data_IF_853161589590
#
_entry.id   IF_853161589590
#
_cell.length_a   1.000
_cell.length_b   1.000
_cell.length_c   1.000
_cell.angle_alpha   90.00
_cell.angle_beta   90.00
_cell.angle_gamma   90.00
#
_symmetry.space_group_name_H-M   'P 1'
#
loop_
_entity.id
_entity.type
_entity.pdbx_description
1 polymer ?
#
# COMPACT_ATOMS: atom_id res chain seq x y z
N UNK A 1 -13.52 32.72 -28.81
CA UNK A 1 -13.13 32.00 -27.69
C UNK A 1 -13.08 30.94 -27.06
N UNK A 2 -12.49 29.91 -28.00
CA UNK A 2 -12.54 28.57 -27.53
C UNK A 2 -12.04 27.94 -26.24
N UNK A 3 -13.34 27.32 -25.16
CA UNK A 3 -12.45 26.52 -24.18
C UNK A 3 -12.22 25.38 -24.21
N UNK A 4 -10.88 25.27 -23.92
CA UNK A 4 -9.84 24.05 -24.52
C UNK A 4 -10.48 23.38 -22.96
N UNK A 5 -10.76 21.68 -23.49
CA UNK A 5 -11.48 21.24 -21.93
C UNK A 5 -9.88 20.71 -21.46
N UNK A 6 -10.05 20.99 -20.07
CA UNK A 6 -8.85 21.46 -19.63
C UNK A 6 -7.82 19.61 -18.69
N UNK A 7 -6.81 19.50 -19.63
CA UNK A 7 -5.84 19.02 -18.92
C UNK A 7 -5.82 19.14 -17.19
N UNK A 8 -6.27 17.91 -17.00
CA UNK A 8 -6.78 17.57 -15.39
C UNK A 8 -5.23 17.55 -14.33
N UNK A 9 -5.61 18.60 -13.90
CA UNK A 9 -4.48 19.18 -13.00
C UNK A 9 -3.94 18.15 -12.18
N UNK A 10 -2.48 18.32 -11.87
CA UNK A 10 -1.79 17.33 -11.25
C UNK A 10 -2.08 17.39 -9.60
N UNK A 11 -2.76 16.11 -8.77
CA UNK A 11 -3.46 16.13 -7.56
C UNK A 11 -2.67 16.87 -6.63
N UNK A 12 -2.78 18.10 -5.78
CA UNK A 12 -2.11 18.36 -4.41
C UNK A 12 -1.68 17.54 -3.17
N UNK A 13 -0.50 17.99 -2.58
CA UNK A 13 0.70 16.84 -2.09
C UNK A 13 -0.61 16.34 -0.82
N UNK A 14 -1.89 17.46 -0.50
CA UNK A 14 -2.86 17.02 0.30
C UNK A 14 -3.71 15.73 -0.07
N UNK A 15 -4.23 16.03 -0.87
CA UNK A 15 -5.17 14.88 -2.05
C UNK A 15 -4.48 13.53 -2.51
N UNK A 16 -2.79 13.59 -2.58
CA UNK A 16 -2.57 12.63 -2.55
C UNK A 16 -2.08 11.88 -1.30
N UNK A 17 -1.47 12.47 -0.53
CA UNK A 17 -2.09 11.83 1.29
C UNK A 17 -3.10 11.30 1.51
N UNK A 18 -4.31 12.13 1.10
CA UNK A 18 -5.72 11.60 1.29
C UNK A 18 -6.05 10.23 0.58
N UNK A 19 -5.43 10.28 -0.51
CA UNK A 19 -5.84 9.82 -2.06
C UNK A 19 -5.08 8.30 -2.03
N UNK A 20 -3.55 8.23 -0.73
CA UNK A 20 -3.45 7.00 -1.12
C UNK A 20 -3.68 6.11 0.28
N UNK A 21 -3.95 6.82 1.56
CA UNK A 21 -4.50 6.09 2.92
C UNK A 21 -5.99 5.46 2.47
N UNK A 22 -6.55 6.46 2.19
CA UNK A 22 -8.18 6.03 1.41
C UNK A 22 -7.97 4.81 0.40
N UNK A 23 -7.36 4.90 -0.43
CA UNK A 23 -7.32 4.04 -1.41
C UNK A 23 -7.11 2.77 -1.29
N UNK A 24 -5.69 2.79 -0.49
CA UNK A 24 -5.27 1.31 0.74
C UNK A 24 -6.63 0.77 1.25
N UNK A 25 -7.44 1.33 2.35
CA UNK A 25 -8.05 1.43 3.00
C UNK A 25 -9.59 0.58 2.22
N UNK A 26 -9.71 1.01 0.82
CA UNK A 26 -10.68 0.88 -0.12
C UNK A 26 -10.08 -0.63 0.00
N UNK A 27 -9.03 -0.79 -0.86
CA UNK A 27 -8.09 -1.82 -1.28
C UNK A 27 -8.60 -3.33 0.09
N UNK A 28 -7.97 -2.68 1.17
CA UNK A 28 -7.81 -3.64 1.70
C UNK A 28 -9.65 -4.15 2.58
N UNK A 29 -10.38 -2.86 2.23
CA UNK A 29 -11.58 -3.71 3.29
C UNK A 29 -12.37 -4.44 1.88
N UNK A 30 -12.28 -4.45 0.58
CA UNK A 30 -12.59 -5.34 -0.11
C UNK A 30 -11.74 -6.54 -0.34
N UNK A 31 -10.80 -6.38 0.08
CA UNK A 31 -9.40 -7.88 -0.09
C UNK A 31 -9.87 -8.71 1.19
N UNK A 32 -10.21 -7.68 2.27
CA UNK A 32 -10.97 -8.94 3.60
C UNK A 32 -12.13 -9.13 3.48
N UNK A 33 -12.92 -8.73 2.92
CA UNK A 33 -14.70 -9.92 2.23
C UNK A 33 -14.03 -11.01 2.00
N UNK A 34 -12.88 -11.31 1.27
CA UNK A 34 -12.30 -12.74 0.74
C UNK A 34 -11.29 -13.04 0.58
N UNK A 35 -10.21 -12.57 1.67
CA UNK A 35 -9.05 -12.99 2.07
C UNK A 35 -8.44 -14.39 2.21
N UNK A 36 -9.70 -15.41 2.76
CA UNK A 36 -9.04 -16.74 3.17
C UNK A 36 -9.91 -17.59 1.73
N UNK A 37 -10.63 -17.05 0.89
CA UNK A 37 -11.43 -17.34 -0.30
C UNK A 37 -10.66 -18.08 -1.37
N UNK A 38 -10.85 -19.02 -1.62
CA UNK A 38 -9.85 -19.76 -3.03
C UNK A 38 -10.95 -18.87 -4.02
N UNK A 39 -10.28 -18.51 -5.36
CA UNK A 39 -10.75 -17.95 -6.61
C UNK A 39 -12.01 -18.73 -7.10
N UNK A 40 -12.14 -19.79 -6.54
CA UNK A 40 -13.67 -20.93 -7.16
C UNK A 40 -14.62 -20.60 -5.90
N UNK A 41 -14.64 -20.19 -4.67
CA UNK A 41 -15.37 -19.32 -4.07
C UNK A 41 -15.54 -18.55 -4.24
N UNK A 42 -14.90 -17.27 -4.27
CA UNK A 42 -14.97 -15.83 -4.52
C UNK A 42 -16.02 -15.88 -5.98
N UNK A 43 -15.85 -16.97 -7.05
CA UNK A 43 -16.45 -16.64 -7.95
C UNK A 43 -18.35 -17.79 -8.38
N UNK A 44 -17.94 -18.49 -7.00
CA UNK A 44 -18.88 -19.07 -6.76
C UNK A 44 -19.80 -17.89 -5.95
N UNK A 45 -19.18 -17.01 -5.36
CA UNK A 45 -20.47 -15.79 -4.74
C UNK A 45 -20.51 -14.80 -5.41
N UNK A 46 -19.75 -14.21 -6.00
CA UNK A 46 -19.85 -12.79 -6.86
C UNK A 46 -19.92 -13.32 -8.26
N UNK A 47 -20.05 -14.70 -8.92
CA UNK A 47 -20.00 -14.76 -10.29
C UNK A 47 -18.51 -14.95 -11.24
N UNK A 48 -17.92 -15.08 -12.26
CA UNK A 48 -17.04 -15.20 -12.87
C UNK A 48 -16.09 -14.04 -12.61
N UNK A 49 -16.47 -12.70 -12.75
CA UNK A 49 -15.84 -11.84 -12.62
C UNK A 49 -15.35 -11.52 -11.00
N UNK A 50 -15.49 -12.00 -10.25
CA UNK A 50 -15.55 -11.99 -8.81
C UNK A 50 -16.41 -10.73 -8.40
N UNK A 51 -15.24 -10.42 -6.87
CA UNK A 51 -15.99 -9.28 -6.11
C UNK A 51 -15.24 -7.91 -7.36
N UNK A 52 -16.38 -7.25 -7.47
CA UNK A 52 -16.37 -6.16 -8.25
C UNK A 52 -16.58 -4.61 -7.61
N UNK A 53 -16.79 -4.09 -6.21
CA UNK A 53 -17.23 -3.42 -5.83
C UNK A 53 -18.21 -3.85 -4.01
N UNK A 54 -18.43 -2.72 -3.47
CA UNK A 54 -18.59 -2.86 -1.81
C UNK A 54 -20.59 -3.08 -2.63
N UNK A 55 -21.05 -2.80 -3.38
CA UNK A 55 -22.49 -2.81 -3.62
C UNK A 55 -22.55 -4.90 -3.30
N UNK A 56 -22.08 -5.31 -3.93
CA UNK A 56 -22.02 -6.79 -3.74
C UNK A 56 -22.01 -7.34 -2.78
N UNK A 57 -21.44 -6.40 -1.42
CA UNK A 57 -21.18 -7.12 -0.19
C UNK A 57 -22.26 -6.70 0.96
N UNK A 58 -23.32 -8.06 1.63
CA UNK A 58 -24.42 -7.67 2.37
C UNK A 58 -23.80 -7.26 3.89
N UNK A 59 -24.07 -6.19 4.33
CA UNK A 59 -23.39 -5.91 5.85
C UNK A 59 -22.73 -4.95 6.12
N UNK A 60 -22.38 -4.00 4.99
CA UNK A 60 -21.17 -3.55 5.13
C UNK A 60 -20.02 -3.47 5.18
N UNK A 61 -18.62 -3.08 5.00
CA UNK A 61 -17.38 -3.74 4.55
C UNK A 61 -17.06 -3.54 5.50
N UNK A 62 -15.24 -3.74 5.86
CA UNK A 62 -14.37 -3.89 7.17
C UNK A 62 -13.23 -3.66 6.68
N UNK A 63 -12.06 -2.91 7.08
CA UNK A 63 -11.08 -2.73 7.18
C UNK A 63 -10.27 -3.67 7.48
N UNK A 64 -8.90 -4.31 7.88
CA UNK A 64 -7.87 -5.33 8.38
C UNK A 64 -7.34 -4.60 9.05
N UNK A 65 -6.33 -5.66 9.39
CA UNK A 65 -4.92 -4.91 9.86
C UNK A 65 -4.59 -4.38 9.21
N UNK A 66 -4.07 -4.25 8.21
CA UNK A 66 -3.53 -3.54 7.09
C UNK A 66 -3.84 -1.97 7.14
N UNK A 67 -5.01 -1.46 7.40
CA UNK A 67 -5.16 -0.22 6.93
C UNK A 67 -4.79 0.35 9.13
N UNK A 68 -5.46 -0.67 9.90
CA UNK A 68 -4.63 -0.41 11.35
C UNK A 68 -3.89 0.01 11.54
N UNK A 69 -3.08 -1.03 11.02
CA UNK A 69 -1.22 -0.92 11.05
C UNK A 69 -0.79 0.16 10.11
N UNK A 70 -1.62 0.85 8.88
CA UNK A 70 -1.13 1.84 7.97
C UNK A 70 -1.08 2.92 8.91
N UNK A 71 -2.46 3.61 10.01
CA UNK A 71 -2.52 4.31 10.87
C UNK A 71 -2.07 4.84 11.70
N UNK A 72 -1.42 3.63 12.26
CA UNK A 72 -0.17 3.77 13.20
C UNK A 72 0.85 3.78 12.47
N UNK A 73 1.23 3.29 11.06
CA UNK A 73 2.94 4.17 10.79
C UNK A 73 2.38 5.42 10.76
N UNK A 74 1.59 6.31 10.16
CA UNK A 74 1.26 7.51 10.13
C UNK A 74 1.53 8.01 11.23
N UNK A 75 0.66 7.65 12.67
CA UNK A 75 0.72 8.06 14.04
C UNK A 75 2.18 8.59 14.28
N UNK A 76 2.92 7.46 14.17
CA UNK A 76 4.63 7.78 14.96
C UNK A 76 5.39 8.01 13.95
N UNK A 77 5.05 8.42 12.67
CA UNK A 77 5.56 9.37 11.32
C UNK A 77 5.19 10.58 11.87
N UNK A 78 4.16 10.81 12.43
CA UNK A 78 3.61 12.10 12.63
C UNK A 78 4.15 12.77 14.01
N UNK A 79 4.37 11.82 14.80
CA UNK A 79 4.66 11.90 15.95
C UNK A 79 6.64 12.48 16.36
N UNK A 80 7.04 11.56 15.25
CA UNK A 80 8.24 12.25 15.05
C UNK A 80 8.54 13.53 13.76
N UNK A 81 7.64 13.75 13.08
CA UNK A 81 7.54 14.84 12.46
C UNK A 81 7.10 16.11 13.57
N UNK A 82 6.12 15.99 14.32
CA UNK A 82 5.78 16.69 15.83
C UNK A 82 7.36 17.71 16.08
N UNK A 83 7.89 16.82 16.68
CA UNK A 83 8.82 16.27 17.16
C UNK A 83 10.23 17.48 16.38
N UNK A 84 10.65 16.83 15.22
CA UNK A 84 11.18 17.74 14.36
C UNK A 84 10.82 18.99 14.08
N UNK A 85 9.64 19.55 13.86
CA UNK A 85 8.88 21.00 13.73
C UNK A 85 9.26 21.72 14.88
N UNK A 86 9.46 20.89 15.91
CA UNK A 86 9.73 22.25 17.52
C UNK A 86 10.60 22.28 17.74
N UNK A 87 11.91 21.59 16.43
CA UNK A 87 13.45 22.19 16.62
C UNK A 87 14.02 20.77 18.01
N UNK A 88 13.00 19.96 18.11
CA UNK A 88 13.59 18.32 19.15
C UNK A 88 14.16 17.38 18.16
N UNK A 89 14.67 17.00 18.51
CA UNK A 89 15.37 15.56 17.34
C UNK A 89 14.63 14.35 18.29
N UNK A 90 13.99 13.41 17.44
CA UNK A 90 13.38 12.18 17.80
C UNK A 90 13.55 10.98 17.15
N UNK A 91 13.99 9.77 17.60
CA UNK A 91 13.98 8.55 16.67
C UNK A 91 12.81 8.52 15.99
N UNK A 92 13.10 8.07 15.27
CA UNK A 92 11.71 8.27 14.29
C UNK A 92 11.39 6.58 14.49
N UNK A 93 12.23 5.28 14.67
CA UNK A 93 11.97 4.12 14.96
C UNK A 93 11.38 3.90 15.87
N UNK A 94 11.56 4.90 17.18
CA UNK A 94 11.22 4.75 18.44
C UNK A 94 9.59 5.04 18.36
N UNK A 95 9.20 6.27 17.64
CA UNK A 95 8.02 7.09 17.65
C UNK A 95 7.10 5.40 16.96
N UNK A 96 7.65 4.96 16.11
CA UNK A 96 6.84 3.71 15.32
C UNK A 96 6.62 2.74 15.94
N UNK A 97 7.90 2.29 16.75
CA UNK A 97 7.58 1.24 17.61
C UNK A 97 6.54 1.53 18.64
N UNK A 98 6.60 2.75 19.59
CA UNK A 98 5.68 2.93 20.54
C UNK A 98 4.15 2.79 19.93
N UNK A 99 4.14 3.23 18.81
CA UNK A 99 2.55 3.85 17.57
C UNK A 99 2.00 2.27 17.65
N UNK A 100 3.20 1.07 17.45
CA UNK A 100 2.57 -0.15 17.11
C UNK A 100 2.51 -0.80 18.46
N UNK A 101 2.78 -0.72 19.71
CA UNK A 101 2.48 -0.98 21.15
C UNK A 101 1.50 -0.41 21.54
N UNK A 102 0.95 0.57 21.21
CA UNK A 102 -0.62 1.44 20.99
C UNK A 102 -1.66 0.51 20.36
N UNK A 103 -0.91 -0.02 19.50
CA UNK A 103 -1.74 -0.70 17.98
C UNK A 103 -2.00 -2.21 18.84
N UNK A 104 -1.03 -2.82 19.45
CA UNK A 104 -1.12 -4.29 20.01
C UNK A 104 -2.26 -3.87 21.12
N UNK A 105 -1.62 -3.16 22.08
CA UNK A 105 -3.14 -2.84 23.09
C UNK A 105 -4.47 -3.09 22.66
N UNK A 106 -4.86 -2.37 21.54
CA UNK A 106 -5.91 -2.49 20.39
C UNK A 106 -6.86 -3.91 19.98
N UNK A 107 -5.54 -4.54 19.79
CA UNK A 107 -5.76 -5.95 19.60
C UNK A 107 -5.98 -6.85 20.41
N UNK A 108 -5.78 -6.48 22.08
CA UNK A 108 -6.10 -7.07 23.37
C UNK A 108 -4.89 -7.99 23.45
N UNK A 109 -3.63 -7.66 23.29
CA UNK A 109 -2.73 -8.74 23.13
C UNK A 109 -1.49 -7.92 24.20
N UNK A 110 -1.29 -7.92 25.41
CA UNK A 110 -0.49 -7.73 26.66
C UNK A 110 0.94 -8.08 25.97
N UNK A 111 1.24 -6.39 26.23
CA UNK A 111 2.45 -6.25 26.55
C UNK A 111 3.67 -6.84 27.51
N UNK A 112 4.77 -7.25 27.94
CA UNK A 112 5.49 -7.66 28.73
C UNK A 112 5.71 -6.38 29.79
N UNK A 113 5.69 -6.75 31.40
CA UNK A 113 5.76 -5.79 32.06
C UNK A 113 7.33 -4.62 32.05
N UNK A 114 8.21 -5.20 31.47
CA UNK A 114 9.54 -4.72 30.71
C UNK A 114 8.79 -3.69 29.44
N UNK A 115 7.98 -4.08 28.71
CA UNK A 115 8.00 -2.80 27.62
C UNK A 115 7.41 -1.78 28.34
N UNK A 116 7.52 -0.27 27.56
CA UNK A 116 7.40 0.99 27.50
C UNK A 116 6.10 1.15 27.52
N UNK A 117 5.24 1.85 28.46
CA UNK A 117 3.97 2.26 28.22
C UNK A 117 3.68 3.30 27.31
N UNK A 118 3.59 3.23 26.27
CA UNK A 118 3.22 4.60 25.01
C UNK A 118 1.99 5.77 25.94
N UNK A 119 2.75 6.72 25.25
CA UNK A 119 1.70 8.19 25.82
C UNK A 119 0.22 8.28 24.92
N UNK A 120 -1.05 8.00 25.26
CA UNK A 120 -1.86 7.51 24.57
C UNK A 120 -1.96 9.21 23.44
N UNK A 121 -2.60 8.73 22.47
CA UNK A 121 -2.85 9.89 21.22
C UNK A 121 -4.01 9.46 20.81
N UNK A 122 -4.49 10.84 19.41
CA UNK A 122 -5.93 10.93 19.13
C UNK A 122 -6.22 9.36 18.60
N UNK A 123 -5.24 8.58 17.83
CA UNK A 123 -5.73 7.54 17.16
C UNK A 123 -6.59 6.41 17.69
N UNK A 124 -5.53 6.39 19.12
CA UNK A 124 -6.44 5.72 20.25
C UNK A 124 -7.37 5.65 20.56
N UNK A 125 -8.55 6.80 20.49
CA UNK A 125 -9.97 6.90 20.82
C UNK A 125 -10.76 6.29 20.09
N UNK A 126 -10.00 5.79 18.65
CA UNK A 126 -11.07 5.48 17.54
C UNK A 126 -11.21 3.99 18.55
N UNK A 127 -12.91 4.08 18.13
CA UNK A 127 -13.28 2.83 18.87
C UNK A 127 -13.26 1.68 17.40
N UNK A 128 -13.08 1.93 16.39
CA UNK A 128 -13.58 0.92 14.96
C UNK A 128 -11.82 0.19 14.95
N UNK A 129 -10.99 0.86 15.77
CA UNK A 129 -9.55 0.02 15.70
C UNK A 129 -9.82 -0.87 16.65
N UNK A 130 -10.15 -0.59 17.96
CA UNK A 130 -10.17 -1.98 18.82
C UNK A 130 -10.82 -3.35 18.29
N UNK A 131 -11.24 -3.34 16.84
CA UNK A 131 -11.87 -4.55 16.38
C UNK A 131 -10.62 -5.37 15.96
N UNK A 132 -10.40 -6.58 16.71
CA UNK A 132 -9.52 -7.65 16.42
C UNK A 132 -10.26 -8.11 15.15
N UNK A 133 -9.03 -7.81 13.85
CA UNK A 133 -9.25 -8.53 12.34
C UNK A 133 -8.25 -8.46 11.57
N UNK A 134 -8.12 -10.46 11.68
CA UNK A 134 -7.12 -11.14 11.61
C UNK A 134 -5.69 -10.53 11.71
N UNK A 135 -5.57 -10.13 12.69
CA UNK A 135 -3.71 -9.52 12.44
C UNK A 135 -2.67 -10.96 12.00
N UNK A 136 -1.35 -9.98 11.11
CA UNK A 136 -0.71 -10.82 10.99
C UNK A 136 0.20 -11.47 12.58
N UNK A 137 0.28 -12.55 12.33
CA UNK A 137 0.85 -13.53 13.56
C UNK A 137 1.99 -12.99 14.19
N UNK A 138 3.15 -12.24 12.83
CA UNK A 138 4.43 -12.00 13.01
C UNK A 138 4.52 -10.79 13.86
N UNK A 139 3.20 -9.18 13.27
CA UNK A 139 3.11 -8.48 13.79
C UNK A 139 3.12 -8.54 15.53
N UNK A 140 1.98 -9.70 15.73
CA UNK A 140 1.54 -9.53 17.37
C UNK A 140 2.56 -10.07 17.75
N UNK A 141 3.35 -11.23 17.85
CA UNK A 141 4.59 -12.02 18.26
C UNK A 141 5.53 -10.96 18.46
N UNK A 142 6.09 -10.31 17.03
CA UNK A 142 7.40 -9.14 17.55
C UNK A 142 7.28 -8.40 18.35
N UNK A 143 6.10 -7.68 18.61
CA UNK A 143 5.62 -6.92 19.19
C UNK A 143 5.27 -7.13 20.70
N UNK A 144 5.07 -7.92 20.78
CA UNK A 144 4.82 -9.10 22.33
C UNK A 144 6.31 -9.52 23.00
N UNK A 145 7.06 -9.40 22.11
CA UNK A 145 8.36 -9.24 22.86
C UNK A 145 8.48 -8.52 23.41
N UNK A 146 8.44 -6.91 23.60
CA UNK A 146 8.40 -5.65 24.24
C UNK A 146 10.02 -5.13 23.85
N UNK A 147 10.63 -5.96 22.64
CA UNK A 147 11.75 -5.25 22.56
C UNK A 147 11.46 -4.63 21.18
N UNK A 148 12.64 -3.42 20.83
CA UNK A 148 12.61 -2.53 19.78
C UNK A 148 13.35 -3.45 18.96
N UNK A 149 12.87 -4.59 18.02
CA UNK A 149 13.62 -4.83 16.80
C UNK A 149 14.50 -4.20 16.22
N UNK A 150 15.34 -4.43 15.40
CA UNK A 150 16.51 -3.45 14.88
C UNK A 150 17.22 -4.41 13.47
N UNK A 151 17.73 -3.76 13.03
CA UNK A 151 18.10 -4.64 11.65
C UNK A 151 19.29 -5.24 11.94
N UNK A 152 19.89 -4.95 12.94
CA UNK A 152 20.64 -5.75 13.28
C UNK A 152 20.45 -6.87 14.20
N UNK A 153 19.29 -7.08 15.00
CA UNK A 153 19.14 -7.31 16.06
C UNK A 153 17.68 -7.38 15.93
N UNK A 154 16.67 -8.13 14.45
CA UNK A 154 15.44 -8.16 14.42
C UNK A 154 14.63 -8.61 15.03
N UNK A 155 12.86 -8.88 15.31
CA UNK A 155 12.51 -9.84 16.06
C UNK A 155 11.72 -10.48 14.65
N UNK A 156 11.45 -11.85 15.38
CA UNK A 156 10.94 -12.80 14.05
C UNK A 156 12.31 -12.86 12.95
N UNK A 157 13.34 -12.80 13.14
CA UNK A 157 14.81 -12.59 12.22
C UNK A 157 13.82 -13.74 10.98
N UNK A 158 13.64 -14.78 10.69
CA UNK A 158 13.16 -15.64 9.55
C UNK A 158 11.84 -15.06 9.36
N UNK A 159 11.25 -14.21 9.50
CA UNK A 159 9.49 -13.50 9.04
C UNK A 159 9.81 -13.16 7.36
N UNK A 160 9.04 -13.71 6.39
CA UNK A 160 8.88 -13.06 5.49
C UNK A 160 7.52 -12.42 4.90
N UNK A 161 6.79 -12.47 6.22
CA UNK A 161 4.94 -11.90 5.94
C UNK A 161 4.58 -10.42 5.03
N UNK A 162 4.11 -9.97 4.75
CA UNK A 162 3.44 -9.44 4.10
C UNK A 162 3.43 -7.88 4.96
N UNK A 163 3.15 -8.10 6.37
CA UNK A 163 2.93 -7.89 7.73
C UNK A 163 3.76 -5.77 7.31
N UNK A 164 5.01 -6.11 6.85
CA UNK A 164 5.64 -5.09 6.23
C UNK A 164 5.28 -4.12 5.44
N UNK A 165 5.20 -4.78 4.63
CA UNK A 165 4.71 -3.94 3.21
C UNK A 165 3.27 -3.39 3.20
N UNK A 166 2.36 -4.02 3.83
CA UNK A 166 1.01 -3.19 3.39
C UNK A 166 0.94 -2.37 4.02
N UNK A 167 1.69 -1.68 4.94
CA UNK A 167 1.79 -0.59 6.45
C UNK A 167 2.42 0.10 5.98
N UNK A 168 3.26 0.46 4.81
CA UNK A 168 4.61 1.07 4.45
C UNK A 168 4.48 1.97 3.46
N UNK A 169 3.03 2.11 2.83
CA UNK A 169 3.04 3.52 1.91
C UNK A 169 2.91 5.23 2.28
N UNK A 170 3.08 5.23 4.03
CA UNK A 170 2.99 6.33 4.94
C UNK A 170 4.64 6.58 4.50
N UNK A 171 5.22 5.86 4.81
CA UNK A 171 6.75 6.21 4.43
C UNK A 171 7.25 7.07 3.33
N UNK A 172 6.96 7.09 2.07
CA UNK A 172 6.82 7.67 0.80
C UNK A 172 5.84 8.90 1.07
N UNK A 173 4.88 9.16 1.74
CA UNK A 173 3.84 10.25 1.79
C UNK A 173 5.09 11.46 1.98
N UNK A 174 6.50 11.51 2.98
CA UNK A 174 7.07 12.36 3.62
C UNK A 174 7.64 13.46 2.76
N UNK A 175 7.66 14.34 2.02
CA UNK A 175 8.11 15.01 1.29
C UNK A 175 9.00 15.77 1.82
N UNK A 176 9.86 16.45 0.62
CA UNK A 176 11.57 16.54 1.01
C UNK A 176 12.52 15.78 1.82
N UNK A 177 12.02 14.33 2.28
CA UNK A 177 13.80 13.68 2.47
C UNK A 177 13.82 13.05 1.39
N UNK A 178 15.42 12.86 1.24
CA UNK A 178 16.38 12.12 0.60
C UNK A 178 15.61 10.64 0.22
N UNK A 179 15.08 10.10 -1.28
CA UNK A 179 14.96 8.82 -0.96
C UNK A 179 15.82 7.81 -0.31
N UNK A 180 17.23 7.61 -0.53
CA UNK A 180 17.87 6.96 0.56
C UNK A 180 17.32 6.70 1.82
N UNK A 181 16.76 7.98 2.31
CA UNK A 181 16.49 8.11 4.16
C UNK A 181 14.69 7.19 4.04
N UNK A 182 14.07 7.75 3.23
CA UNK A 182 12.74 6.63 2.51
C UNK A 182 12.81 5.24 3.27
N UNK A 183 13.90 4.93 1.63
CA UNK A 183 14.12 3.52 1.92
C UNK A 183 14.66 2.68 3.48
N UNK A 184 15.56 3.57 3.99
CA UNK A 184 15.95 3.51 5.34
C UNK A 184 14.82 3.41 6.18
N UNK A 185 14.21 4.31 6.79
CA UNK A 185 13.16 4.26 7.42
C UNK A 185 12.17 3.54 7.45
N UNK A 186 12.04 3.07 6.52
CA UNK A 186 10.53 2.18 6.44
C UNK A 186 11.58 0.59 6.36
N UNK A 187 12.59 0.34 6.33
CA UNK A 187 13.24 -1.33 6.44
C UNK A 187 13.16 -1.08 7.40
N UNK A 188 14.60 -0.09 8.48
CA UNK A 188 14.35 0.00 10.04
C UNK A 188 12.94 -0.28 10.52
N UNK A 189 11.80 0.19 10.23
CA UNK A 189 10.57 0.17 10.85
C UNK A 189 9.72 -1.10 10.92
N UNK A 190 10.26 -1.97 9.39
CA UNK A 190 9.57 -3.35 9.23
C UNK A 190 10.54 -4.24 10.14
N UNK A 191 11.70 -4.11 10.76
CA UNK A 191 12.64 -4.76 11.44
C UNK A 191 11.79 -4.71 12.68
N UNK A 192 11.46 -3.84 13.14
CA UNK A 192 10.20 -4.39 14.49
C UNK A 192 9.36 -4.94 14.83
N UNK A 193 9.07 -5.48 13.60
CA UNK A 193 8.19 -6.78 13.56
C UNK A 193 8.38 -8.14 12.76
N UNK A 194 9.36 -7.68 11.46
CA UNK A 194 9.51 -9.03 10.46
C UNK A 194 11.59 -8.86 10.62
N UNK A 195 11.98 -10.28 10.35
CA UNK A 195 13.60 -9.62 10.34
C UNK A 195 13.86 -10.26 8.79
N UNK A 196 13.34 -10.59 8.20
CA UNK A 196 14.30 -11.52 6.87
C UNK A 196 14.18 -10.30 5.58
N UNK A 197 15.53 -10.41 5.31
CA UNK A 197 16.06 -9.31 4.40
C UNK A 197 14.95 -8.70 3.47
N UNK A 198 14.44 -9.89 2.75
CA UNK A 198 12.81 -9.58 1.62
C UNK A 198 11.73 -9.25 2.06
N UNK A 199 11.32 -9.65 2.96
CA UNK A 199 10.31 -8.23 3.99
C UNK A 199 11.08 -7.10 3.94
N UNK A 200 11.97 -6.79 4.90
CA UNK A 200 12.12 -5.22 5.16
C UNK A 200 12.48 -4.36 3.78
N UNK A 201 12.94 -4.83 3.04
CA UNK A 201 13.64 -4.84 1.45
C UNK A 201 11.95 -4.17 0.45
N UNK A 202 11.13 -5.09 0.67
CA UNK A 202 10.08 -4.98 0.05
C UNK A 202 9.42 -3.43 0.44
N UNK A 203 9.14 -3.53 1.71
CA UNK A 203 9.22 -2.09 2.58
C UNK A 203 9.43 -1.08 2.15
N UNK A 204 11.32 -1.45 2.24
CA UNK A 204 11.32 -0.08 2.04
C UNK A 204 11.33 0.27 0.10
N UNK A 205 11.25 -0.79 -0.55
CA UNK A 205 10.98 -0.51 -2.15
C UNK A 205 9.60 0.02 -2.21
N UNK A 206 8.48 -0.38 -1.70
CA UNK A 206 7.25 0.14 -2.00
C UNK A 206 7.24 1.62 -1.52
N UNK A 207 7.78 2.10 -0.36
CA UNK A 207 7.89 3.34 -0.05
C UNK A 207 8.61 4.00 -0.84
N UNK A 208 9.41 3.44 -1.37
CA UNK A 208 10.30 4.79 -2.54
C UNK A 208 9.49 4.86 -3.70
N UNK A 209 8.46 3.27 -4.56
CA UNK A 209 7.69 3.85 -5.54
C UNK A 209 6.65 5.18 -5.23
N UNK A 210 5.71 4.50 -3.92
CA UNK A 210 5.06 5.41 -3.36
C UNK A 210 5.35 7.51 -3.29
N UNK A 211 7.35 7.49 -2.68
CA UNK A 211 7.68 8.37 -2.73
C UNK A 211 8.39 9.47 -4.36
N UNK A 212 8.47 8.35 -5.01
CA UNK A 212 8.41 8.71 -6.61
C UNK A 212 7.59 9.18 -7.40
N UNK A 213 5.60 8.81 -6.96
CA UNK A 213 4.73 9.28 -6.95
C UNK A 213 4.30 10.49 -6.81
N UNK A 214 4.65 10.86 -4.89
CA UNK A 214 4.50 11.98 -4.63
C UNK A 214 5.29 13.00 -5.08
N UNK A 215 6.61 12.61 -5.79
CA UNK A 215 7.78 13.30 -6.44
C UNK A 215 6.88 14.29 -7.86
N UNK A 216 6.06 13.27 -8.42
CA UNK A 216 5.24 13.50 -9.54
C UNK A 216 5.34 12.52 -11.04
N UNK A 217 6.69 12.02 -10.59
CA UNK A 217 6.56 10.86 -11.43
C UNK A 217 5.23 10.08 -12.26
N UNK A 218 5.07 9.42 -13.11
CA UNK A 218 4.26 8.45 -13.67
C UNK A 218 4.66 7.19 -13.14
N UNK A 219 3.12 6.64 -12.91
CA UNK A 219 3.58 4.67 -12.57
C UNK A 219 4.44 4.29 -13.00
N UNK A 220 4.74 3.88 -14.58
CA UNK A 220 5.96 3.11 -15.05
C UNK A 220 7.16 3.46 -14.55
N UNK A 221 7.33 4.74 -14.76
CA UNK A 221 8.99 5.09 -14.12
C UNK A 221 9.10 5.02 -12.96
N UNK A 222 8.30 5.00 -11.99
CA UNK A 222 8.46 4.47 -10.53
C UNK A 222 8.25 3.53 -10.22
N UNK A 223 7.62 2.78 -11.25
CA UNK A 223 7.98 0.92 -11.34
C UNK A 223 9.16 0.76 -11.77
N UNK A 224 9.73 1.26 -12.48
CA UNK A 224 11.10 1.10 -13.18
C UNK A 224 12.30 1.38 -12.05
N UNK A 225 12.49 2.52 -11.65
CA UNK A 225 12.94 3.53 -10.50
C UNK A 225 13.37 2.34 -9.37
N UNK A 226 12.15 1.54 -8.63
CA UNK A 226 11.71 1.28 -7.54
C UNK A 226 12.83 -0.56 -8.13
N UNK A 227 12.37 -1.07 -9.18
CA UNK A 227 12.78 -2.41 -9.78
C UNK A 227 14.57 -1.88 -9.92
N UNK A 228 15.21 -1.04 -11.13
CA UNK A 228 16.08 -1.12 -10.75
C UNK A 228 17.34 -0.71 -9.35
N UNK A 229 16.92 -0.18 -8.44
CA UNK A 229 16.88 0.17 -7.04
C UNK A 229 17.54 -1.19 -6.75
N UNK A 230 16.52 -2.25 -6.75
CA UNK A 230 17.12 -3.68 -6.60
C UNK A 230 17.58 -4.08 -6.96
N UNK A 231 17.75 -3.97 -8.46
CA UNK A 231 18.51 -4.85 -9.24
C UNK A 231 20.01 -4.30 -8.89
N UNK A 232 20.37 -3.12 -8.65
CA UNK A 232 21.68 -2.61 -8.38
C UNK A 232 22.16 -2.75 -6.83
N UNK A 233 21.53 -3.34 -6.20
CA UNK A 233 21.74 -3.63 -4.91
C UNK A 233 22.11 -5.06 -4.77
N UNK A 234 23.61 -5.48 -4.77
CA UNK A 234 24.16 -6.82 -4.36
C UNK A 234 23.73 -7.63 -2.93
N UNK A 235 23.21 -6.75 -2.45
CA UNK A 235 22.64 -7.26 -1.15
C UNK A 235 20.80 -7.46 -1.05
N UNK A 236 20.62 -7.28 -2.72
CA UNK A 236 19.04 -7.38 -2.29
C UNK A 236 18.59 -8.59 -2.51
N UNK A 237 17.46 -8.95 -1.90
CA UNK A 237 16.69 -10.37 -1.87
C UNK A 237 16.51 -10.91 -3.20
N UNK A 238 17.28 -12.33 -3.27
CA UNK A 238 16.98 -12.52 -4.95
C UNK A 238 15.70 -12.91 -4.95
N UNK A 239 14.55 -13.58 -4.19
CA UNK A 239 12.90 -13.18 -4.29
C UNK A 239 12.11 -12.37 -4.45
N UNK A 240 12.80 -11.01 -3.82
CA UNK A 240 12.20 -9.18 -4.51
C UNK A 240 12.72 -9.26 -5.43
N UNK A 241 13.82 -9.21 -5.86
CA UNK A 241 14.34 -9.29 -7.42
C UNK A 241 13.58 -10.17 -8.34
N UNK A 242 13.82 -11.03 -8.40
CA UNK A 242 12.92 -11.89 -9.02
C UNK A 242 11.36 -11.55 -9.20
N UNK A 243 10.64 -11.48 -8.03
CA UNK A 243 9.15 -10.93 -8.46
C UNK A 243 8.92 -9.46 -8.59
N UNK A 244 9.24 -8.84 -8.35
CA UNK A 244 9.46 -7.43 -9.29
C UNK A 244 9.57 -7.30 -10.33
N UNK A 245 10.76 -7.86 -10.57
CA UNK A 245 11.20 -7.79 -12.60
C UNK A 245 10.04 -8.73 -12.98
N UNK A 246 9.28 -9.63 -12.69
CA UNK A 246 8.40 -10.27 -13.13
C UNK A 246 7.24 -9.73 -13.87
N UNK A 247 6.64 -9.26 -12.05
CA UNK A 247 5.44 -7.75 -12.25
C UNK A 247 5.82 -7.05 -13.35
N UNK A 248 6.81 -6.38 -13.69
CA UNK A 248 7.00 -5.31 -14.65
C UNK A 248 7.24 -5.79 -15.52
N UNK A 249 7.40 -7.15 -15.92
CA UNK A 249 7.63 -8.14 -17.45
C UNK A 249 6.05 -8.15 -17.75
N UNK A 250 5.96 -8.67 -17.08
CA UNK A 250 4.07 -9.51 -17.03
C UNK A 250 3.23 -8.12 -17.63
N UNK A 251 3.46 -7.37 -16.66
CA UNK A 251 2.67 -5.78 -17.10
C UNK A 251 2.76 -5.24 -18.27
N UNK A 252 4.30 -5.08 -18.47
CA UNK A 252 4.65 -4.67 -20.13
C UNK A 252 4.25 -5.39 -21.17
N UNK A 253 4.29 -6.97 -21.09
CA UNK A 253 3.42 -7.35 -22.03
C UNK A 253 1.85 -7.36 -22.12
N UNK A 254 0.74 -7.29 -21.07
CA UNK A 254 -0.41 -7.09 -21.32
C UNK A 254 -0.48 -5.50 -22.28
N UNK A 255 0.87 -4.94 -22.18
CA UNK A 255 0.41 -3.13 -23.06
C UNK A 255 1.36 -3.59 -24.73
N UNK A 256 2.05 -4.72 -24.74
CA UNK A 256 2.27 -4.46 -26.25
C UNK A 256 2.28 -5.78 -27.15
N UNK A 257 0.93 -5.16 -27.76
CA UNK A 257 0.98 -6.13 -29.07
C UNK A 257 -0.33 -7.03 -29.11
N UNK A 258 -1.36 -6.52 -29.95
CA UNK A 258 -2.85 -7.28 -30.29
C UNK A 258 -3.78 -6.70 -29.54
N UNK A 259 -4.66 -6.00 -29.45
CA UNK A 259 -5.62 -5.88 -29.70
C UNK A 259 -6.59 -6.56 -28.61
N UNK A 260 -6.51 -7.44 -27.69
CA UNK A 260 -6.80 -7.85 -26.34
C UNK A 260 -6.09 -9.20 -25.75
N UNK A 261 -4.55 -8.79 -25.58
CA UNK A 261 -4.43 -9.72 -24.19
C UNK A 261 -4.58 -9.73 -23.14
N UNK A 262 -5.25 -10.70 -22.56
CA UNK A 262 -5.64 -10.19 -20.92
C UNK A 262 -4.52 -10.15 -19.63
N UNK A 263 -5.08 -9.34 -19.06
CA UNK A 263 -4.70 -9.10 -17.85
C UNK A 263 -4.87 -10.92 -17.18
N UNK A 264 -3.59 -11.26 -16.43
CA UNK A 264 -3.36 -12.37 -16.01
C UNK A 264 -4.76 -12.99 -15.36
N UNK A 265 -5.76 -14.40 -15.67
CA UNK A 265 -6.34 -14.72 -14.74
C UNK A 265 -5.75 -15.06 -13.25
N UNK A 266 -6.89 -14.89 -12.41
CA UNK A 266 -6.12 -15.44 -10.90
C UNK A 266 -5.28 -16.30 -10.54
N UNK A 267 -5.54 -17.26 -11.45
CA UNK A 267 -4.42 -18.60 -11.31
C UNK A 267 -3.30 -18.70 -12.21
N UNK A 268 -3.54 -18.24 -12.90
CA UNK A 268 -1.84 -17.41 -13.51
C UNK A 268 -1.33 -16.34 -13.02
N UNK A 269 -2.10 -15.30 -12.09
CA UNK A 269 -1.29 -15.05 -11.18
C UNK A 269 -0.63 -14.90 -9.92
N UNK A 270 -1.34 -16.37 -9.56
CA UNK A 270 -1.05 -16.80 -8.12
C UNK A 270 0.62 -17.91 -8.85
N UNK A 271 0.40 -18.56 -9.97
CA UNK A 271 1.37 -19.25 -10.31
C UNK A 271 2.54 -18.10 -10.87
N UNK A 272 2.81 -16.82 -11.26
CA UNK A 272 3.29 -16.01 -11.83
C UNK A 272 4.46 -15.43 -10.42
N UNK A 273 3.39 -14.55 -9.76
CA UNK A 273 3.87 -13.27 -8.84
C UNK A 273 3.75 -14.09 -7.17
N UNK A 274 2.45 -15.21 -7.08
CA UNK A 274 3.00 -15.94 -5.50
C UNK A 274 1.22 -15.18 -5.17
N UNK A 275 0.84 -16.13 -3.81
CA UNK A 275 -0.35 -15.72 -2.91
C UNK A 275 -0.88 -14.05 -2.11
N UNK A 276 0.64 -13.67 -2.23
CA UNK A 276 0.78 -12.21 -1.60
C UNK A 276 0.98 -12.06 0.22
N UNK A 277 1.33 -13.59 0.51
CA UNK A 277 1.48 -13.73 1.91
C UNK A 277 2.45 -13.48 2.64
N UNK A 278 3.62 -13.57 1.64
CA UNK A 278 4.93 -13.00 1.16
C UNK A 278 5.35 -11.56 1.06
N UNK A 279 6.01 -10.79 1.77
CA UNK A 279 5.99 -9.16 1.50
C UNK A 279 6.27 -9.05 -0.46
N UNK A 280 7.11 -9.99 -1.27
CA UNK A 280 7.65 -9.64 -2.32
C UNK A 280 6.40 -10.31 -3.18
N UNK A 281 6.14 -11.20 -2.90
CA UNK A 281 4.62 -11.45 -3.43
C UNK A 281 3.89 -10.44 -3.24
N UNK A 282 3.25 -9.70 -2.21
CA UNK A 282 2.17 -8.93 -2.01
C UNK A 282 2.76 -7.81 -3.21
N UNK A 283 3.61 -7.19 -2.60
CA UNK A 283 4.13 -6.18 -3.49
C UNK A 283 4.19 -6.10 -4.71
N UNK A 284 4.75 -7.19 -5.56
CA UNK A 284 4.73 -7.64 -6.73
C UNK A 284 3.34 -7.77 -7.35
N UNK A 285 2.52 -8.16 -7.02
CA UNK A 285 0.94 -8.53 -7.08
C UNK A 285 0.30 -7.31 -7.29
N UNK A 286 0.54 -6.50 -6.23
CA UNK A 286 -0.56 -5.12 -5.85
C UNK A 286 0.20 -3.85 -7.42
N UNK A 287 1.54 -4.19 -7.41
CA UNK A 287 2.18 -3.31 -8.63
C UNK A 287 1.89 -3.75 -10.02
N UNK A 288 1.71 -5.34 -10.19
CA UNK A 288 0.96 -5.88 -11.70
C UNK A 288 0.18 -5.78 -12.11
N UNK A 289 -1.09 -5.67 -10.58
CA UNK A 289 -2.14 -5.32 -11.15
C UNK A 289 -2.46 -3.75 -11.09
N UNK A 290 -2.03 -3.04 -10.59
CA UNK A 290 -1.78 -1.03 -11.43
C UNK A 290 -1.90 -1.22 -12.43
N UNK A 291 -0.32 -1.80 -12.89
CA UNK A 291 1.08 -1.42 -14.22
C UNK A 291 -0.65 -2.27 -15.22
N UNK A 292 -0.67 -3.34 -14.89
CA UNK A 292 -1.28 -4.31 -16.15
C UNK A 292 -3.14 -3.85 -16.63
N UNK A 293 -3.44 -2.64 -15.43
CA UNK A 293 -4.50 -2.24 -15.87
C UNK A 293 -4.70 -0.91 -16.37
N UNK A 294 -3.28 -0.47 -16.17
CA UNK A 294 -2.80 1.17 -16.84
C UNK A 294 -3.42 1.64 -18.07
N UNK A 295 -4.13 2.49 -18.23
CA UNK A 295 -4.93 3.25 -19.44
C UNK A 295 -3.55 3.07 -20.39
N UNK A 296 -3.61 2.73 -21.81
CA UNK A 296 -2.83 3.48 -22.49
C UNK A 296 -1.13 2.67 -22.49
N UNK A 297 -1.38 1.39 -21.91
CA UNK A 297 -0.28 0.68 -21.96
C UNK A 297 -0.22 0.12 -23.56
N UNK A 298 0.41 0.62 -24.07
CA UNK A 298 0.94 0.32 -25.39
C UNK A 298 1.81 1.77 -26.24
N UNK A 299 3.50 1.13 -25.54
CA UNK A 299 3.74 2.19 -26.61
C UNK A 299 5.15 1.56 -27.72
N UNK A 300 4.49 1.58 -29.24
CA UNK A 300 5.09 1.53 -29.98
C UNK A 300 4.16 1.69 -31.07
N UNK A 301 4.38 2.92 -32.18
CA UNK A 301 3.70 3.41 -33.22
C UNK A 301 3.23 3.98 -33.49
N UNK A 302 2.74 4.86 -32.82
CA UNK A 302 1.68 6.18 -32.95
C UNK A 302 2.49 6.94 -33.60
N UNK A 303 2.12 7.16 -35.21
CA UNK A 303 2.70 7.88 -36.17
C UNK A 303 2.53 9.62 -35.78
N UNK A 304 3.19 10.76 -35.64
CA UNK A 304 3.80 11.79 -35.10
C UNK A 304 2.53 12.71 -35.61
N UNK A 305 1.56 12.47 -36.38
CA UNK A 305 0.59 13.20 -36.60
C UNK A 305 -0.86 12.36 -36.68
N UNK A 306 -1.58 12.83 -35.51
CA UNK A 306 -2.64 12.62 -35.49
C UNK A 306 -3.08 13.63 -33.94
N UNK A 307 -3.41 14.60 -34.23
CA UNK A 307 -4.27 15.62 -33.49
C UNK A 307 -5.57 14.90 -32.93
N UNK A 308 -5.73 13.24 -32.94
CA UNK A 308 -7.10 13.24 -31.75
C UNK A 308 -6.54 13.20 -30.30
N UNK A 309 -7.34 14.12 -29.61
CA UNK A 309 -6.75 14.56 -28.37
C UNK A 309 -6.80 12.93 -27.71
N UNK A 310 -5.66 12.12 -27.01
CA UNK A 310 -5.48 11.44 -25.67
C UNK A 310 -6.62 11.46 -25.12
N UNK A 311 -7.65 10.86 -25.01
CA UNK A 311 -8.58 11.11 -24.24
C UNK A 311 -7.82 10.00 -22.60
N UNK A 312 -7.79 11.45 -21.73
CA UNK A 312 -7.54 11.23 -20.80
C UNK A 312 -7.74 10.30 -19.62
N UNK A 313 -7.31 9.04 -19.37
CA UNK A 313 -8.18 7.56 -18.89
C UNK A 313 -8.66 7.65 -17.38
N UNK A 314 -10.01 7.40 -17.14
CA UNK A 314 -10.76 7.89 -16.28
C UNK A 314 -10.06 7.23 -15.18
N UNK A 315 -9.36 7.81 -14.06
CA UNK A 315 -8.28 7.73 -12.82
C UNK A 315 -9.65 6.68 -12.30
N UNK A 316 -10.70 6.27 -12.13
CA UNK A 316 -12.00 5.76 -11.32
C UNK A 316 -12.02 4.66 -11.54
N UNK A 317 -12.50 4.87 -13.51
CA UNK A 317 -12.02 3.34 -14.10
C UNK A 317 -10.41 2.05 -13.72
N UNK A 318 -9.79 2.92 -13.71
CA UNK A 318 -8.42 1.98 -13.41
C UNK A 318 -8.44 1.89 -11.96
N UNK A 319 -8.87 2.75 -11.09
CA UNK A 319 -8.76 2.35 -9.29
C UNK A 319 -9.45 0.90 -9.38
N UNK A 320 -10.59 0.78 -9.92
CA UNK A 320 -11.47 -0.07 -10.04
C UNK A 320 -11.09 -1.40 -10.47
N UNK A 321 -10.71 -1.45 -11.95
CA UNK A 321 -9.77 -2.30 -12.58
C UNK A 321 -8.56 -2.83 -11.60
N UNK A 322 -7.64 -2.23 -11.60
CA UNK A 322 -6.76 -2.66 -10.80
C UNK A 322 -7.13 -3.32 -9.16
N UNK A 323 -7.98 -2.83 -8.94
CA UNK A 323 -8.62 -3.21 -7.28
C UNK A 323 -9.14 -4.98 -7.67
N UNK A 324 -9.84 -4.78 -8.62
CA UNK A 324 -10.64 -5.74 -9.07
C UNK A 324 -9.29 -7.06 -9.39
N UNK A 325 -8.30 -6.69 -10.26
CA UNK A 325 -7.34 -7.70 -10.25
C UNK A 325 -6.73 -7.92 -9.48
N UNK A 326 -6.45 -6.78 -8.23
CA UNK A 326 -5.24 -7.46 -6.98
C UNK A 326 -5.65 -8.15 -5.65
N UNK A 327 -7.18 -8.23 -5.88
CA UNK A 327 -8.21 -8.83 -4.77
C UNK A 327 -8.76 -10.79 -5.36
N UNK A 328 -9.35 -10.62 -6.15
CA UNK A 328 -9.54 -11.55 -7.04
C UNK A 328 -8.55 -13.11 -7.32
N UNK A 329 -8.40 -13.67 -6.17
CA UNK A 329 -6.98 -14.48 -6.50
C UNK A 329 -7.00 -15.56 -4.92
N UNK A 330 -6.73 -16.55 -5.18
CA UNK A 330 -6.53 -17.65 -4.07
C UNK A 330 -5.85 -17.30 -2.57
N UNK A 331 -5.87 -16.15 -2.58
CA UNK A 331 -4.57 -15.18 -1.74
C UNK A 331 -4.40 -14.57 -0.66
N UNK A 332 -3.69 -13.66 -0.33
CA UNK A 332 -3.35 -12.32 0.63
C UNK A 332 -4.44 -10.96 0.05
N UNK A 333 -5.56 -11.05 -0.25
CA UNK A 333 -6.64 -10.37 -0.73
C UNK A 333 -6.46 -8.91 -0.44
N UNK A 334 -6.77 -8.55 0.95
CA UNK A 334 -6.51 -7.54 1.79
C UNK A 334 -5.00 -6.83 1.20
N UNK A 335 -3.95 -7.24 1.45
CA UNK A 335 -2.71 -7.12 1.29
C UNK A 335 -2.18 -6.58 0.08
N UNK A 336 -2.65 -7.69 -1.31
CA UNK A 336 -2.54 -6.77 -2.29
C UNK A 336 -3.66 -5.77 -2.89
N UNK A 337 -5.13 -5.75 -2.79
CA UNK A 337 -5.23 -4.42 -2.76
C UNK A 337 -5.33 -3.54 -2.40
N UNK A 338 -4.60 -3.42 -0.62
CA UNK A 338 -4.28 -2.16 -0.03
C UNK A 338 -3.27 -1.75 -0.58
N UNK A 339 -2.19 -2.49 -1.18
CA UNK A 339 -0.91 -2.07 -1.91
C UNK A 339 -1.32 -1.51 -3.44
N UNK A 340 -2.31 -1.80 -4.47
CA UNK A 340 -2.82 -0.92 -5.18
C UNK A 340 -3.58 -0.14 -5.42
N UNK A 341 -4.43 0.18 -4.02
CA UNK A 341 -5.01 1.22 -3.38
C UNK A 341 -4.25 2.33 -2.91
N UNK A 342 -3.33 1.91 -2.22
CA UNK A 342 -1.86 3.17 -1.89
C UNK A 342 -1.43 3.52 -3.26
N UNK A 343 -0.97 2.81 -4.66
CA UNK A 343 -0.37 3.10 -5.48
C UNK A 343 -1.22 3.84 -5.99
N UNK A 344 -2.54 3.69 -6.55
CA UNK A 344 -2.90 4.63 -7.26
C UNK A 344 -3.78 5.73 -6.30
N UNK A 345 -3.78 5.87 -5.37
CA UNK A 345 -4.45 7.08 -4.92
C UNK A 345 -2.87 8.00 -4.51
N UNK A 346 -2.21 7.87 -4.30
CA UNK A 346 -0.91 8.76 -4.66
C UNK A 346 -0.65 9.00 -5.84
N UNK A 347 -0.67 8.24 -6.63
CA UNK A 347 -0.62 8.50 -8.05
C UNK A 347 -1.32 9.94 -8.46
N UNK A 348 -3.01 9.26 -8.53
CA UNK A 348 -4.23 10.42 -8.66
C UNK A 348 -4.87 10.89 -7.54
N UNK A 349 -4.58 10.69 -6.48
CA UNK A 349 -4.78 11.59 -5.22
C UNK A 349 -6.32 11.17 -5.28
N UNK A 350 -7.15 12.02 -4.43
CA UNK A 350 -8.73 11.71 -3.98
C UNK A 350 -9.82 11.20 -5.06
N UNK A 351 -9.08 11.82 -6.70
CA UNK A 351 -10.05 11.91 -7.76
C UNK A 351 -10.41 10.37 -8.82
N UNK A 352 -9.42 9.62 -7.87
CA UNK A 352 -9.33 8.20 -8.67
C UNK A 352 -10.36 6.90 -7.37
N UNK A 353 -10.87 7.97 -6.54
CA UNK A 353 -11.56 7.49 -5.58
C UNK A 353 -12.76 7.13 -5.48
N UNK A 354 -13.98 6.29 -6.42
CA UNK A 354 -15.08 5.80 -6.27
C UNK A 354 -16.13 6.58 -5.21
N UNK A 355 -16.73 7.45 -5.89
CA UNK A 355 -17.57 8.17 -4.66
C UNK A 355 -18.59 6.88 -3.59
N UNK A 356 -19.00 6.04 -4.41
CA UNK A 356 -19.87 5.05 -3.68
C UNK A 356 -19.02 3.97 -2.55
N UNK A 357 -17.97 3.69 -3.40
CA UNK A 357 -16.81 3.13 -2.53
C UNK A 357 -16.79 4.11 -1.08
N UNK A 358 -16.48 5.12 -1.46
CA UNK A 358 -16.42 5.86 -0.15
C UNK A 358 -17.36 6.04 1.24
N UNK A 359 -18.80 6.17 0.40
CA UNK A 359 -19.67 6.19 1.32
C UNK A 359 -19.97 4.83 1.87
N UNK A 360 -19.66 3.44 1.49
CA UNK A 360 -19.09 2.36 2.10
C UNK A 360 -18.31 1.88 2.78
N UNK A 361 -16.76 2.28 2.84
CA UNK A 361 -16.61 2.01 3.25
C UNK A 361 -16.50 2.88 5.08
N UNK A 362 -16.20 2.03 5.86
CA UNK A 362 -15.76 1.85 7.35
C UNK A 362 -15.23 3.18 7.92
N UNK A 363 -15.71 3.80 8.63
CA UNK A 363 -15.05 5.43 9.17
C UNK A 363 -14.01 6.03 8.24
N UNK A 364 -14.56 6.43 7.22
CA UNK A 364 -13.44 7.06 6.44
C UNK A 364 -13.19 8.39 7.69
N UNK A 365 -14.24 8.75 8.22
CA UNK A 365 -13.93 10.07 8.63
C UNK A 365 -12.38 9.85 9.93
N UNK A 366 -11.77 8.39 10.34
CA UNK A 366 -10.87 8.31 11.36
C UNK A 366 -9.45 8.01 10.06
N UNK A 367 -10.10 7.67 8.64
CA UNK A 367 -8.63 8.19 7.94
C UNK A 367 -8.14 8.94 7.82
N UNK A 368 -9.05 9.84 7.37
CA UNK A 368 -9.33 11.27 6.86
C UNK A 368 -8.15 11.85 8.25
N UNK A 369 -8.82 11.95 9.38
CA UNK A 369 -8.10 12.08 10.61
C UNK A 369 -6.84 12.37 10.31
N UNK A 370 -6.60 11.08 10.44
CA UNK A 370 -4.73 10.39 10.30
C UNK A 370 -3.96 11.31 9.04
N UNK A 371 -4.71 11.08 7.71
CA UNK A 371 -4.54 11.83 6.75
C UNK A 371 -3.75 13.66 6.78
N UNK A 372 -5.10 14.34 7.23
CA UNK A 372 -4.98 15.19 8.09
C UNK A 372 -3.84 15.81 9.25
N UNK A 373 -3.57 15.37 9.65
CA UNK A 373 -2.36 15.10 11.20
C UNK A 373 -1.22 15.15 10.64
N UNK A 374 -1.03 13.94 8.91
CA UNK A 374 0.39 13.97 8.33
C UNK A 374 0.56 15.41 7.93
N UNK A 375 -0.58 15.57 6.71
CA UNK A 375 -0.96 16.78 6.22
C UNK A 375 -0.20 18.11 6.81
N UNK A 376 -0.87 18.11 8.15
CA UNK A 376 -0.75 19.48 9.25
C UNK A 376 0.99 19.69 9.17
N UNK A 377 1.34 18.33 9.57
CA UNK A 377 3.41 18.65 9.94
C UNK A 377 4.38 18.47 8.57
N UNK A 378 3.75 18.06 7.22
CA UNK A 378 4.35 18.22 6.28
C UNK A 378 4.72 19.00 4.61
N UNK A 379 3.01 19.78 5.56
CA UNK A 379 2.83 21.33 5.05
C UNK A 379 3.07 22.82 5.30
N UNK A 380 3.17 22.84 6.51
CA UNK A 380 2.95 23.69 7.50
C UNK A 380 4.50 24.29 7.30
#
# INVERSE_FOLDING_TARGET
MSNVPGATALPSPASRIHGCLLGGALGDSLGYAIEFDSITAIRGRFGEAGLRGFEALDGGSHFSDDTQMTLYTVDGLVEALEWANSGVGADANACLWLAYLRWLDTQGVPAPERAPRPQPRWIDEQPVLRHRRAPGNTCLSGLATGEMGTVYRPVNPDSKGCGTVMRSAPFGLIPHIPAEYVYKLSADAASLTHGHPSARQSAGVFSLLIHSLIQGHGLVEAAQAAVHRVESDAEAAPELRERLAAALRLAGRAGADTGTRPVLNPEDLVSELGEGWVAEEALAVGLYAVLATAPGASPADAPADSSAGQSAADPVEHFKAAIALAINHSGDSDSTGSIAGNILGAHYGEDCLPADWLGALEAPEVIRGMASQLVAVTTA
#
